data_IF_498702620016
#
_entry.id   IF_498702620016
#
_cell.length_a   1.000
_cell.length_b   1.000
_cell.length_c   1.000
_cell.angle_alpha   90.00
_cell.angle_beta   90.00
_cell.angle_gamma   90.00
#
_symmetry.space_group_name_H-M   'P 1'
#
loop_
_entity.id
_entity.type
_entity.pdbx_description
1 polymer ?
#
# COMPACT_ATOMS: atom_id res chain seq x y z
N UNK A 1 -12.32 -85.57 14.05
CA UNK A 1 -12.58 -85.50 12.17
C UNK A 1 -13.02 -83.87 11.59
N UNK A 2 -12.35 -83.28 11.07
CA UNK A 2 -13.02 -82.24 10.29
C UNK A 2 -13.92 -82.47 9.31
N UNK A 3 -14.84 -81.85 8.86
CA UNK A 3 -15.46 -81.45 7.39
C UNK A 3 -16.33 -80.43 7.68
N UNK A 4 -15.04 -79.00 7.05
CA UNK A 4 -15.72 -78.36 6.11
C UNK A 4 -17.02 -78.06 6.08
N UNK A 5 -17.67 -76.88 5.74
CA UNK A 5 -19.23 -76.37 5.71
C UNK A 5 -19.19 -74.97 4.64
N UNK A 6 -20.07 -75.06 3.74
CA UNK A 6 -19.75 -74.36 2.00
C UNK A 6 -19.41 -73.31 2.06
N UNK A 7 -19.00 -72.91 1.08
CA UNK A 7 -18.72 -71.64 0.87
C UNK A 7 -20.00 -70.97 0.02
N UNK A 8 -20.86 -70.31 0.61
CA UNK A 8 -21.79 -69.34 0.20
C UNK A 8 -21.94 -68.23 0.90
N UNK A 9 -20.34 -67.42 0.98
CA UNK A 9 -20.42 -66.22 1.55
C UNK A 9 -21.39 -64.93 0.59
N UNK A 10 -22.47 -64.48 1.25
CA UNK A 10 -22.99 -63.45 1.30
C UNK A 10 -21.91 -61.80 0.43
N UNK A 11 -22.92 -61.87 -0.77
CA UNK A 11 -23.08 -60.44 -1.34
C UNK A 11 -23.83 -59.14 -0.02
N UNK A 12 -23.41 -58.41 -0.73
CA UNK A 12 -23.46 -57.39 0.14
C UNK A 12 -23.19 -56.74 1.54
N UNK A 13 -21.65 -56.09 1.94
CA UNK A 13 -21.88 -54.78 2.55
C UNK A 13 -21.07 -53.73 1.79
N UNK A 14 -21.58 -52.57 1.92
CA UNK A 14 -21.35 -51.48 1.21
C UNK A 14 -19.98 -50.90 1.52
N UNK A 15 -19.70 -50.24 0.15
CA UNK A 15 -18.29 -49.67 -0.24
C UNK A 15 -18.96 -48.16 0.48
N UNK A 16 -18.19 -48.05 1.68
CA UNK A 16 -18.02 -46.81 2.87
C UNK A 16 -16.70 -46.61 3.46
N UNK A 17 -15.54 -46.69 2.72
CA UNK A 17 -14.38 -45.81 3.58
C UNK A 17 -13.26 -45.37 2.09
N UNK A 18 -14.22 -44.19 1.59
CA UNK A 18 -13.51 -42.87 1.29
C UNK A 18 -14.66 -41.79 1.29
N UNK A 19 -14.51 -41.45 2.79
CA UNK A 19 -15.25 -39.87 2.78
C UNK A 19 -14.07 -39.10 2.56
N UNK A 20 -14.15 -38.62 1.03
CA UNK A 20 -13.25 -36.90 0.87
C UNK A 20 -13.55 -36.81 2.14
N UNK A 21 -12.85 -36.56 2.95
CA UNK A 21 -12.63 -35.10 3.92
C UNK A 21 -12.46 -34.32 3.33
N UNK A 22 -13.70 -33.83 2.01
CA UNK A 22 -13.55 -32.49 1.51
C UNK A 22 -12.29 -31.58 2.48
N UNK A 23 -11.49 -31.15 2.45
CA UNK A 23 -10.90 -29.89 2.93
C UNK A 23 -11.72 -28.77 2.25
N UNK A 24 -12.86 -28.70 2.89
CA UNK A 24 -13.43 -27.56 2.80
C UNK A 24 -12.36 -26.40 3.35
N UNK A 25 -11.27 -26.33 2.10
CA UNK A 25 -10.88 -25.01 2.40
C UNK A 25 -12.26 -24.14 2.59
N UNK A 26 -12.42 -23.13 3.93
CA UNK A 26 -13.15 -22.60 3.89
C UNK A 26 -12.76 -21.16 2.95
N UNK A 27 -13.48 -20.59 1.89
CA UNK A 27 -13.07 -19.55 1.04
C UNK A 27 -13.05 -18.67 2.15
N UNK A 28 -12.07 -18.40 2.84
CA UNK A 28 -11.90 -16.66 3.58
C UNK A 28 -12.24 -15.61 2.37
N UNK A 29 -13.53 -15.49 2.23
CA UNK A 29 -14.05 -14.93 1.41
C UNK A 29 -13.38 -13.17 1.21
N UNK A 30 -12.89 -13.17 -0.27
CA UNK A 30 -11.80 -12.14 -0.41
C UNK A 30 -12.35 -10.79 -0.07
N UNK A 31 -11.70 -9.51 0.53
CA UNK A 31 -12.45 -8.80 0.90
C UNK A 31 -12.34 -8.10 -0.46
N UNK A 32 -13.27 -7.53 -0.92
CA UNK A 32 -13.49 -6.24 -2.42
C UNK A 32 -12.50 -4.94 -1.88
N UNK A 33 -11.84 -4.48 -2.96
CA UNK A 33 -11.63 -3.27 -2.83
C UNK A 33 -12.31 -2.39 -2.50
N UNK A 34 -12.32 -1.85 -1.36
CA UNK A 34 -13.08 -0.32 -0.70
C UNK A 34 -13.40 0.88 -1.48
N UNK A 35 -14.42 1.31 -1.83
CA UNK A 35 -14.58 2.66 -2.57
C UNK A 35 -13.88 3.48 -2.20
N UNK A 36 -13.49 4.04 -0.99
CA UNK A 36 -12.41 4.89 -0.72
C UNK A 36 -11.15 4.53 -1.63
N UNK A 37 -10.67 3.21 -1.63
CA UNK A 37 -9.31 3.37 -1.64
C UNK A 37 -9.52 3.68 -3.53
N UNK A 38 -10.04 3.49 -3.95
CA UNK A 38 -10.22 3.32 -5.43
C UNK A 38 -10.82 4.80 -5.68
N UNK A 39 -11.13 5.53 -5.30
CA UNK A 39 -11.36 7.21 -5.49
C UNK A 39 -9.92 7.95 -4.67
N UNK A 40 -9.61 7.60 -4.24
CA UNK A 40 -8.25 8.00 -3.44
C UNK A 40 -7.31 7.70 -4.72
N UNK A 41 -7.24 6.56 -5.43
CA UNK A 41 -6.62 6.16 -6.59
C UNK A 41 -6.79 7.22 -7.86
N UNK A 42 -8.23 7.16 -8.29
CA UNK A 42 -8.34 8.14 -8.96
C UNK A 42 -8.12 9.85 -9.02
N UNK A 43 -8.15 10.09 -8.15
CA UNK A 43 -7.89 11.33 -7.78
C UNK A 43 -6.26 11.83 -7.76
N UNK A 44 -5.37 10.75 -6.70
CA UNK A 44 -3.87 10.65 -7.13
C UNK A 44 -3.38 10.98 -8.52
N UNK A 45 -4.27 10.06 -9.78
CA UNK A 45 -3.74 9.71 -11.21
C UNK A 45 -4.26 10.56 -12.14
N UNK A 46 -4.94 11.55 -11.13
CA UNK A 46 -5.84 12.88 -12.18
C UNK A 46 -4.85 13.40 -13.44
N UNK A 47 -5.48 13.54 -14.28
CA UNK A 47 -4.59 14.58 -15.39
C UNK A 47 -3.13 14.21 -15.85
N UNK A 48 -1.94 14.33 -15.69
CA UNK A 48 -0.98 13.80 -15.62
C UNK A 48 -0.04 13.08 -14.68
N UNK A 49 -1.19 12.92 -13.36
CA UNK A 49 -0.64 11.95 -12.12
C UNK A 49 0.35 12.91 -11.75
N UNK A 50 0.79 14.00 -11.66
CA UNK A 50 2.17 14.69 -11.10
C UNK A 50 1.70 15.51 -10.64
N UNK A 51 1.77 15.66 -9.04
CA UNK A 51 1.98 17.17 -8.00
C UNK A 51 2.90 17.66 -7.52
N UNK A 52 3.12 18.63 -7.56
CA UNK A 52 4.75 19.39 -7.10
C UNK A 52 4.25 20.33 -5.98
N UNK A 53 4.88 20.70 -4.94
CA UNK A 53 4.85 21.10 -3.54
C UNK A 53 6.17 21.77 -3.92
N UNK A 54 6.04 23.38 -2.93
CA UNK A 54 7.04 24.05 -3.08
C UNK A 54 8.07 23.12 -1.38
N UNK A 55 8.99 23.60 -1.28
CA UNK A 55 10.24 23.35 -0.41
C UNK A 55 10.51 24.40 0.52
N UNK A 56 10.71 25.25 -0.01
CA UNK A 56 11.19 26.30 0.53
C UNK A 56 11.39 26.13 2.26
N UNK A 57 10.22 25.83 3.13
CA UNK A 57 10.31 25.75 4.15
C UNK A 57 10.64 24.70 4.49
N UNK A 58 11.47 23.58 3.95
CA UNK A 58 12.20 22.77 4.57
C UNK A 58 13.90 22.32 3.73
N UNK A 59 14.04 23.33 2.84
CA UNK A 59 16.22 23.55 2.02
C UNK A 59 16.27 23.61 2.95
N UNK A 60 18.12 22.79 3.13
CA UNK A 60 18.80 22.51 3.63
C UNK A 60 20.19 22.24 2.44
N UNK A 61 21.79 22.18 3.39
CA UNK A 61 22.64 21.91 2.29
C UNK A 61 22.50 20.30 2.19
N UNK A 62 21.37 19.67 2.61
CA UNK A 62 21.17 18.50 1.98
C UNK A 62 20.34 17.97 1.84
N UNK A 63 19.00 19.04 1.64
CA UNK A 63 17.82 19.68 0.84
C UNK A 63 17.75 20.83 -0.14
N UNK A 64 19.28 20.73 -1.27
CA UNK A 64 19.06 21.63 -2.00
C UNK A 64 18.19 22.16 -2.86
N UNK A 65 17.21 21.56 -2.87
CA UNK A 65 16.06 21.63 -4.34
C UNK A 65 14.77 22.71 -3.94
N UNK A 66 14.54 22.79 -5.21
CA UNK A 66 13.45 24.03 -4.91
C UNK A 66 12.17 23.72 -4.96
N UNK A 67 11.88 22.29 -4.77
CA UNK A 67 10.64 21.60 -5.00
C UNK A 67 10.37 20.56 -5.05
N UNK A 68 9.11 19.85 -4.68
CA UNK A 68 9.33 18.13 -4.93
C UNK A 68 8.37 17.74 -5.77
N UNK A 69 8.16 16.51 -6.51
CA UNK A 69 7.23 16.14 -7.64
C UNK A 69 7.13 14.80 -6.97
N UNK A 70 5.84 13.96 -7.06
CA UNK A 70 5.15 13.53 -6.98
C UNK A 70 4.27 12.70 -8.20
N UNK A 71 4.84 11.79 -8.27
CA UNK A 71 3.86 11.23 -10.07
C UNK A 71 3.26 10.04 -9.38
N UNK A 72 1.88 9.90 -9.95
CA UNK A 72 1.14 8.32 -9.59
C UNK A 72 0.73 8.00 -10.52
N UNK A 73 1.04 6.57 -11.38
CA UNK A 73 0.32 6.00 -12.18
C UNK A 73 -0.28 4.66 -11.75
N UNK A 74 -1.50 4.46 -12.37
CA UNK A 74 -1.98 2.46 -12.30
C UNK A 74 -1.19 1.98 -12.63
N UNK A 75 -1.32 0.98 -11.60
CA UNK A 75 -0.48 -0.55 -11.84
C UNK A 75 -1.45 -1.55 -12.76
N UNK A 76 -0.89 -2.60 -12.92
CA UNK A 76 -1.35 -3.94 -13.95
C UNK A 76 -2.93 -3.88 -13.56
N UNK A 77 -4.07 -3.42 -14.45
CA UNK A 77 -4.73 -3.55 -14.26
C UNK A 77 -5.84 -2.74 -13.48
N UNK A 78 -4.99 -1.67 -13.25
CA UNK A 78 -5.71 -0.60 -12.29
C UNK A 78 -6.12 -1.72 -10.82
N UNK A 79 -5.79 -2.20 -10.45
CA UNK A 79 -5.80 -2.92 -9.46
C UNK A 79 -4.45 -2.38 -8.24
N UNK A 80 -4.12 -1.86 -8.39
CA UNK A 80 -3.11 -1.02 -7.46
C UNK A 80 -2.27 0.22 -8.16
N UNK A 81 -1.63 0.97 -7.37
CA UNK A 81 -1.00 2.63 -7.55
C UNK A 81 0.11 2.12 -7.52
N UNK A 82 0.76 2.58 -8.62
CA UNK A 82 2.64 3.11 -8.67
C UNK A 82 2.85 4.71 -7.94
N UNK A 83 4.15 5.16 -7.43
CA UNK A 83 4.12 6.08 -7.78
C UNK A 83 5.82 6.52 -7.30
N UNK A 84 5.91 7.89 -7.87
CA UNK A 84 7.64 8.12 -7.07
C UNK A 84 7.31 9.92 -6.78
N UNK A 85 7.80 9.72 -5.87
CA UNK A 85 8.78 11.22 -5.36
C UNK A 85 9.91 11.31 -5.86
N UNK A 86 10.34 12.54 -6.53
CA UNK A 86 11.41 13.04 -7.04
C UNK A 86 11.45 14.50 -6.86
N UNK A 87 12.65 15.16 -7.17
CA UNK A 87 13.08 16.17 -6.70
C UNK A 87 13.36 17.06 -7.85
N UNK A 88 13.28 18.55 -7.57
CA UNK A 88 12.99 19.40 -8.53
C UNK A 88 14.35 20.85 -8.43
N UNK A 89 14.87 21.01 -9.49
CA UNK A 89 15.57 22.19 -9.35
C UNK A 89 15.94 22.75 -10.86
N UNK A 90 15.55 24.44 -10.57
CA UNK A 90 15.22 25.31 -11.85
C UNK A 90 14.15 24.21 -12.59
N UNK A 91 12.88 23.86 -11.99
CA UNK A 91 12.01 23.13 -12.84
C UNK A 91 12.33 21.64 -13.48
N UNK A 92 13.65 21.20 -13.12
CA UNK A 92 14.03 20.32 -13.87
C UNK A 92 13.72 19.17 -12.85
N UNK A 93 13.68 18.01 -13.11
CA UNK A 93 13.55 16.70 -12.43
C UNK A 93 15.31 15.98 -12.00
N UNK A 94 15.74 16.09 -10.93
CA UNK A 94 16.82 15.53 -10.86
C UNK A 94 17.31 14.42 -9.91
N UNK A 95 16.09 13.73 -9.82
CA UNK A 95 16.17 12.42 -9.03
C UNK A 95 15.20 12.06 -8.32
N UNK A 96 14.65 10.66 -8.41
CA UNK A 96 13.90 10.08 -7.32
C UNK A 96 14.52 9.76 -5.85
N UNK A 97 13.86 9.80 -4.92
CA UNK A 97 14.09 9.88 -3.19
C UNK A 97 13.10 9.22 -2.73
N UNK A 98 12.04 8.46 -3.16
CA UNK A 98 11.44 7.28 -3.45
C UNK A 98 10.50 6.59 -4.04
N UNK A 99 10.09 5.63 -4.25
CA UNK A 99 9.05 4.93 -5.16
C UNK A 99 8.25 3.95 -4.32
N UNK A 100 6.96 4.50 -4.94
CA UNK A 100 5.83 3.50 -4.04
C UNK A 100 5.11 2.37 -4.81
N UNK A 101 4.80 1.79 -4.06
CA UNK A 101 3.62 0.69 -4.86
C UNK A 101 2.13 0.68 -3.78
N UNK A 102 1.08 0.99 -3.62
CA UNK A 102 -0.09 0.64 -3.11
C UNK A 102 -0.91 -0.32 -3.61
N UNK A 103 -1.19 -0.77 -2.61
CA UNK A 103 -2.49 -2.38 -3.24
C UNK A 103 -3.21 -2.75 -2.19
N UNK A 104 -4.50 -3.45 -2.33
CA UNK A 104 -5.32 -4.10 -1.78
C UNK A 104 -4.96 -5.59 -1.61
N UNK A 105 -5.12 -5.90 -0.05
CA UNK A 105 -4.36 -7.25 0.16
C UNK A 105 -6.12 -7.87 0.93
N UNK A 106 -6.44 -8.74 -0.13
CA UNK A 106 -7.82 -9.30 -0.08
C UNK A 106 -8.06 -10.28 1.45
N UNK A 107 -6.87 -10.88 1.42
CA UNK A 107 -7.22 -11.54 2.86
C UNK A 107 -6.91 -11.08 3.89
N UNK A 108 -6.43 -10.13 3.97
CA UNK A 108 -6.37 -9.41 5.35
C UNK A 108 -7.15 -8.12 5.30
N UNK A 109 -8.24 -7.59 4.06
CA UNK A 109 -8.79 -6.60 4.14
C UNK A 109 -8.67 -5.50 4.47
N UNK A 110 -7.07 -5.23 3.65
CA UNK A 110 -6.24 -3.92 4.03
C UNK A 110 -5.57 -3.65 2.54
N UNK A 111 -5.43 -1.86 2.70
CA UNK A 111 -4.51 -1.29 1.95
C UNK A 111 -3.24 -1.30 2.13
N UNK A 112 -2.23 -1.78 1.58
CA UNK A 112 -0.81 -2.19 1.72
C UNK A 112 -0.03 -0.83 0.92
N UNK A 113 1.04 -0.60 1.61
CA UNK A 113 1.97 0.44 0.84
C UNK A 113 3.41 -0.13 0.93
N UNK A 114 3.97 -0.23 0.13
CA UNK A 114 5.19 -0.32 -0.04
C UNK A 114 6.26 0.86 -0.35
N UNK A 115 7.57 1.53 0.17
CA UNK A 115 8.03 2.34 -0.14
C UNK A 115 9.92 2.03 -0.61
N UNK A 116 10.30 2.49 -1.69
CA UNK A 116 11.86 2.11 -1.75
C UNK A 116 12.61 3.41 -1.75
N UNK A 117 13.49 3.88 -0.80
CA UNK A 117 14.25 4.91 -0.75
C UNK A 117 15.37 4.86 -1.61
N UNK A 118 15.99 5.91 -1.97
CA UNK A 118 16.91 6.31 -2.90
C UNK A 118 18.21 5.49 -2.48
N UNK A 119 18.58 5.15 -1.31
CA UNK A 119 19.44 4.46 -0.37
C UNK A 119 19.21 2.99 0.04
N UNK A 120 18.10 2.50 -0.48
CA UNK A 120 17.82 1.33 -0.12
C UNK A 120 17.07 0.82 0.80
N UNK A 121 16.72 2.03 1.74
CA UNK A 121 15.70 1.95 2.80
C UNK A 121 14.50 1.77 2.04
N UNK A 122 13.63 0.23 2.90
CA UNK A 122 12.55 -0.18 2.35
C UNK A 122 11.30 0.13 3.58
N UNK A 123 10.31 1.20 3.30
CA UNK A 123 9.09 0.98 4.13
C UNK A 123 7.78 -0.20 3.92
N UNK A 124 7.75 -0.49 5.11
CA UNK A 124 5.99 -1.21 4.34
C UNK A 124 4.93 -0.60 5.75
N UNK A 125 4.46 -1.43 4.94
CA UNK A 125 2.57 -0.61 6.08
C UNK A 125 1.25 -0.80 5.36
N UNK A 126 0.71 0.23 6.00
CA UNK A 126 -0.61 0.13 5.32
C UNK A 126 -1.37 1.69 5.10
N UNK A 127 -2.46 1.48 4.80
CA UNK A 127 -3.06 2.81 4.01
C UNK A 127 -4.79 2.61 4.78
N UNK A 128 -5.40 3.63 5.15
CA UNK A 128 -6.70 3.38 6.27
C UNK A 128 -7.51 4.84 5.50
N UNK A 129 -8.84 5.06 5.40
CA UNK A 129 -9.46 6.37 5.85
C UNK A 129 -9.96 6.33 6.86
N UNK A 130 -9.67 7.71 7.67
CA UNK A 130 -9.79 7.92 8.98
C UNK A 130 -11.74 8.45 8.94
N UNK A 131 -11.76 9.21 9.92
CA UNK A 131 -13.95 9.70 10.62
C UNK A 131 -13.70 10.86 9.61
N UNK A 132 -12.57 11.21 9.24
CA UNK A 132 -12.95 12.68 8.25
C UNK A 132 -12.57 12.49 6.87
N UNK A 133 -12.49 11.01 6.59
CA UNK A 133 -12.39 10.64 4.54
C UNK A 133 -11.11 11.43 4.51
N UNK A 134 -9.93 11.46 5.39
CA UNK A 134 -8.64 11.76 5.20
C UNK A 134 -8.03 10.26 5.17
N UNK A 135 -6.74 9.79 4.15
CA UNK A 135 -5.79 8.88 3.85
C UNK A 135 -4.62 9.15 4.78
N UNK A 136 -5.04 7.98 5.62
CA UNK A 136 -3.96 7.77 6.50
C UNK A 136 -3.14 6.69 6.15
N UNK A 137 -1.53 6.89 6.23
CA UNK A 137 -0.82 5.38 6.18
C UNK A 137 0.20 5.86 7.23
N UNK A 138 0.10 4.82 8.10
CA UNK A 138 1.23 4.35 8.71
C UNK A 138 2.53 3.05 8.34
N UNK A 139 3.67 3.27 8.91
CA UNK A 139 4.88 2.17 7.75
C UNK A 139 5.93 1.93 8.99
N UNK A 140 6.63 0.95 8.72
CA UNK A 140 7.96 0.96 9.73
C UNK A 140 9.08 0.81 8.34
N UNK A 141 9.47 1.54 8.43
CA UNK A 141 11.15 1.62 7.41
C UNK A 141 12.22 0.80 8.00
N UNK A 142 12.92 0.34 7.44
CA UNK A 142 13.82 -0.29 7.57
C UNK A 142 15.14 0.20 6.64
N UNK A 143 16.28 0.66 7.12
CA UNK A 143 17.70 0.61 6.08
C UNK A 143 19.03 -0.10 5.86
N UNK A 144 19.23 -0.76 4.90
CA UNK A 144 20.38 -1.92 4.72
C UNK A 144 21.47 -1.89 5.93
N UNK A 145 21.93 -0.57 6.01
CA UNK A 145 22.59 -1.17 7.62
C UNK A 145 21.72 -1.69 8.88
N UNK A 146 20.61 -1.82 8.89
CA UNK A 146 19.81 -2.34 9.91
C UNK A 146 19.05 -1.43 10.42
N UNK A 147 19.54 0.02 10.48
CA UNK A 147 18.62 1.11 11.34
C UNK A 147 17.08 0.91 10.77
N UNK A 148 16.07 1.45 11.90
CA UNK A 148 14.63 1.05 11.66
C UNK A 148 14.24 2.13 12.26
N UNK A 149 12.86 2.98 11.82
CA UNK A 149 12.20 3.98 12.45
C UNK A 149 10.36 3.41 11.92
N UNK A 150 9.66 4.40 12.62
CA UNK A 150 8.24 4.48 11.64
C UNK A 150 7.95 5.97 11.66
N UNK A 151 7.05 5.84 10.46
CA UNK A 151 6.23 7.45 9.99
C UNK A 151 5.35 7.47 9.49
N UNK A 152 4.19 8.06 9.56
CA UNK A 152 3.07 8.37 9.11
C UNK A 152 2.83 9.46 8.43
N UNK A 153 1.62 9.09 7.48
CA UNK A 153 1.10 10.41 6.70
C UNK A 153 -0.13 10.52 6.83
N UNK A 154 -1.06 11.39 6.76
CA UNK A 154 -2.35 12.04 6.67
C UNK A 154 -2.49 12.81 5.32
N UNK A 155 -3.42 12.32 4.38
CA UNK A 155 -3.23 13.27 3.46
C UNK A 155 -4.97 12.94 3.16
N UNK A 156 -5.38 14.61 2.57
CA UNK A 156 -6.46 14.98 2.07
C UNK A 156 -6.69 15.80 0.94
N UNK A 157 -7.96 16.26 0.43
CA UNK A 157 -8.35 17.06 -0.45
C UNK A 157 -8.76 18.49 -0.22
N UNK A 158 -8.09 19.67 -0.54
CA UNK A 158 -8.34 20.47 0.10
C UNK A 158 -8.65 22.21 -1.57
N UNK A 159 -9.34 22.37 -1.42
CA UNK A 159 -8.98 24.05 -2.58
C UNK A 159 -8.73 23.56 -3.85
N UNK A 160 -8.58 22.10 -4.21
CA UNK A 160 -8.30 21.50 -5.61
C UNK A 160 -6.63 21.30 -5.23
N UNK A 161 -6.19 21.24 -4.32
CA UNK A 161 -4.99 20.55 -3.84
C UNK A 161 -4.66 18.98 -3.30
N UNK A 162 -3.87 18.62 -2.99
CA UNK A 162 -3.66 17.35 -2.07
C UNK A 162 -2.91 18.44 -0.98
N UNK A 163 -3.29 17.96 0.48
CA UNK A 163 -2.64 18.10 1.45
C UNK A 163 -1.92 17.49 1.93
N UNK A 164 -0.86 16.96 2.90
CA UNK A 164 -0.19 15.44 3.65
C UNK A 164 0.48 16.38 4.57
N UNK A 165 0.71 15.78 5.44
CA UNK A 165 1.06 15.69 7.05
C UNK A 165 2.13 14.41 7.40
N UNK A 166 3.11 14.39 7.60
CA UNK A 166 3.77 13.71 7.98
C UNK A 166 4.18 13.28 9.60
N UNK A 167 4.66 12.03 9.88
CA UNK A 167 4.93 12.40 11.56
C UNK A 167 5.56 11.07 11.56
N UNK A 168 6.50 11.48 12.65
CA UNK A 168 7.41 10.72 13.47
C UNK A 168 6.66 9.99 14.41
N UNK A 169 6.58 8.36 14.31
CA UNK A 169 5.90 7.88 15.34
C UNK A 169 6.86 7.36 16.33
N UNK A 170 6.78 7.74 17.41
CA UNK A 170 7.67 7.77 18.77
C UNK A 170 6.74 6.97 20.09
N UNK A 171 7.23 5.64 20.40
CA UNK A 171 6.34 4.86 21.32
C UNK A 171 4.72 4.80 21.10
N UNK A 172 4.76 4.77 19.63
CA UNK A 172 3.10 4.68 19.35
C UNK A 172 2.40 6.39 19.42
N UNK A 173 3.27 7.18 19.92
CA UNK A 173 3.18 8.63 19.46
C UNK A 173 3.00 9.58 18.16
N UNK A 174 2.05 9.65 17.13
CA UNK A 174 2.45 11.01 15.87
C UNK A 174 2.75 11.97 16.37
N UNK A 175 3.82 12.17 16.28
CA UNK A 175 4.15 13.51 16.56
C UNK A 175 4.61 14.08 15.05
N UNK A 176 4.02 15.26 14.93
CA UNK A 176 4.00 16.21 13.54
C UNK A 176 5.37 16.48 13.21
N UNK A 177 5.39 16.50 11.91
CA UNK A 177 6.80 16.90 10.77
C UNK A 177 6.23 17.28 10.33
N UNK A 178 6.74 17.17 8.65
CA UNK A 178 6.29 17.72 7.34
C UNK A 178 4.70 18.09 7.03
N UNK A 179 4.57 19.36 6.45
CA UNK A 179 3.45 19.45 5.88
C UNK A 179 3.90 19.98 4.53
N UNK A 180 2.88 19.47 3.38
CA UNK A 180 2.83 20.05 2.45
C UNK A 180 1.51 20.42 1.37
N UNK A 181 1.50 20.98 0.50
CA UNK A 181 0.34 21.49 -0.35
C UNK A 181 1.04 21.43 -1.81
N UNK A 182 0.44 19.94 -1.87
CA UNK A 182 0.45 19.26 -3.79
C UNK A 182 -0.36 20.08 -4.30
N UNK A 183 -0.05 20.83 -5.36
CA UNK A 183 -0.67 21.22 -6.76
C UNK A 183 -0.51 20.54 -7.87
N UNK A 184 -1.64 20.10 -8.65
CA UNK A 184 -1.60 18.93 -9.70
C UNK A 184 -0.64 20.01 -11.21
N UNK A 185 0.03 19.31 -11.75
CA UNK A 185 1.19 20.04 -12.74
C UNK A 185 -0.19 20.21 -13.80
N UNK A 186 0.03 21.00 -14.40
CA UNK A 186 -0.92 21.56 -15.27
C UNK A 186 -0.02 21.53 -16.50
N UNK A 187 -0.32 20.45 -17.38
CA UNK A 187 0.50 20.83 -18.96
C UNK A 187 -0.08 21.76 -19.71
N UNK A 188 1.01 23.40 -19.83
CA UNK A 188 0.97 24.12 -20.45
C UNK A 188 1.22 23.70 -21.61
#
# INVERSE_FOLDING_TARGET
MKKTIPLSTLVLLLAAIFSPRGIQAQEAGAHPIPSWLLENWAARTQGSGVWITDNSAYQSEQEPFDAYGLHWEYGLGRKSLKGRLFCLKEGQDIGSVWQFLEYWDPEAGQARIVQIGSDGTVGQGVSWEDEDGHIREQQKFVSPEGGAFESGHQAWMADGSQHTQSYNILNGEWVKNRYYVWNLKINK
#
